data_IF_107809474182
#
_entry.id   IF_107809474182
#
_cell.length_a   1.000
_cell.length_b   1.000
_cell.length_c   1.000
_cell.angle_alpha   90.00
_cell.angle_beta   90.00
_cell.angle_gamma   90.00
#
_symmetry.space_group_name_H-M   'P 1'
#
loop_
_entity.id
_entity.type
_entity.pdbx_description
1 polymer ?
#
# COMPACT_ATOMS: atom_id res chain seq x y z
N UNK A 1 17.85 13.12 -0.81
CA UNK A 1 17.46 12.37 -1.88
C UNK A 1 16.07 12.14 -2.93
N UNK A 2 16.36 12.13 -3.97
CA UNK A 2 14.76 12.02 -4.55
C UNK A 2 14.86 10.73 -5.02
N UNK A 3 14.12 10.54 -4.13
CA UNK A 3 13.77 8.67 -4.36
C UNK A 3 13.03 8.90 -5.91
N UNK A 4 13.64 7.85 -6.68
CA UNK A 4 13.19 7.43 -8.34
C UNK A 4 11.91 6.54 -8.25
N UNK A 5 11.46 6.83 -9.29
CA UNK A 5 9.77 5.94 -9.34
C UNK A 5 10.19 4.49 -9.10
N UNK A 6 11.10 3.66 -9.12
CA UNK A 6 11.45 2.56 -9.07
C UNK A 6 11.10 2.12 -7.47
N UNK A 7 11.82 2.96 -6.99
CA UNK A 7 11.74 3.11 -5.06
C UNK A 7 10.33 3.43 -4.66
N UNK A 8 9.95 4.37 -5.16
CA UNK A 8 8.64 4.59 -5.29
C UNK A 8 7.65 3.27 -5.17
N UNK A 9 7.75 2.63 -6.64
CA UNK A 9 7.51 1.29 -6.48
C UNK A 9 7.56 0.31 -5.61
N UNK A 10 8.55 0.05 -5.30
CA UNK A 10 8.70 -0.73 -4.19
C UNK A 10 8.30 -0.61 -2.60
N UNK A 11 8.60 0.68 -2.29
CA UNK A 11 7.94 1.29 -1.27
C UNK A 11 6.38 0.43 -1.16
N UNK A 12 5.82 1.19 -2.37
CA UNK A 12 4.17 0.63 -2.07
C UNK A 12 3.89 -0.64 -2.48
N UNK A 13 4.98 -1.72 -2.72
CA UNK A 13 4.50 -2.50 -3.24
C UNK A 13 5.34 -3.80 -1.44
N UNK A 14 5.81 -3.25 -0.91
CA UNK A 14 6.46 -4.04 0.34
C UNK A 14 5.11 -3.61 1.44
N UNK A 15 4.80 -2.48 1.13
CA UNK A 15 3.35 -1.80 2.37
C UNK A 15 2.22 -2.82 1.87
N UNK A 16 2.14 -2.83 0.50
CA UNK A 16 0.63 -3.70 0.33
C UNK A 16 0.87 -5.19 0.62
N UNK A 17 2.44 -5.85 0.56
CA UNK A 17 2.31 -7.47 0.74
C UNK A 17 2.12 -6.88 2.34
N UNK A 18 3.15 -6.55 2.78
CA UNK A 18 2.55 -6.42 4.79
C UNK A 18 1.42 -6.37 5.15
N UNK A 19 0.95 -5.15 4.28
CA UNK A 19 -0.77 -5.09 4.72
C UNK A 19 -1.75 -5.95 4.74
N UNK A 20 -1.84 -6.64 3.71
CA UNK A 20 -2.17 -7.96 3.32
C UNK A 20 -1.95 -9.18 4.57
N UNK A 21 -0.69 -9.57 4.20
CA UNK A 21 -0.53 -10.78 5.56
C UNK A 21 -0.64 -10.32 6.85
N UNK A 22 -0.40 -9.53 7.27
CA UNK A 22 -1.25 -9.19 8.56
C UNK A 22 -2.07 -8.74 8.81
N UNK A 23 -3.09 -8.21 7.80
CA UNK A 23 -4.60 -8.35 8.16
C UNK A 23 -5.37 -9.22 8.27
N UNK A 24 -4.79 -10.72 7.30
CA UNK A 24 -5.50 -11.88 6.87
C UNK A 24 -4.50 -12.47 8.30
N UNK A 25 -3.27 -12.25 8.66
CA UNK A 25 -3.41 -13.01 10.19
C UNK A 25 -4.33 -12.33 11.59
N UNK A 26 -4.18 -10.79 11.51
CA UNK A 26 -5.05 -10.45 12.34
C UNK A 26 -6.87 -10.94 12.76
N UNK A 27 -7.37 -10.69 10.87
CA UNK A 27 -8.70 -11.97 10.84
C UNK A 27 -8.57 -12.71 11.56
N UNK A 28 -8.01 -13.79 10.96
CA UNK A 28 -8.10 -15.04 11.90
C UNK A 28 -7.48 -14.98 13.33
N UNK A 29 -7.12 -14.36 14.09
CA UNK A 29 -6.74 -14.30 15.73
C UNK A 29 -8.22 -13.88 16.07
N UNK A 30 -8.83 -12.78 15.47
CA UNK A 30 -10.24 -12.09 15.71
C UNK A 30 -11.02 -13.17 15.64
N UNK A 31 -11.26 -14.27 14.45
CA UNK A 31 -12.04 -14.70 14.50
C UNK A 31 -11.88 -16.15 15.47
N UNK A 32 -11.09 -16.06 16.18
CA UNK A 32 -10.95 -17.34 17.29
C UNK A 32 -10.58 -16.81 18.56
N UNK A 33 -10.04 -15.47 18.46
CA UNK A 33 -10.23 -15.10 20.64
C UNK A 33 -11.17 -14.44 20.37
N UNK A 34 -12.08 -13.65 19.34
CA UNK A 34 -12.62 -12.08 19.94
C UNK A 34 -13.93 -11.87 18.98
N UNK A 35 -14.47 -13.11 18.25
CA UNK A 35 -15.21 -13.22 17.27
C UNK A 35 -16.21 -12.39 17.11
N UNK A 36 -16.69 -11.76 18.46
CA UNK A 36 -18.26 -11.08 18.63
C UNK A 36 -17.56 -9.57 18.79
N UNK A 37 -16.37 -9.13 18.51
CA UNK A 37 -15.97 -7.37 18.42
C UNK A 37 -15.09 -7.68 17.12
N UNK A 38 -15.28 -6.73 16.28
CA UNK A 38 -14.54 -6.81 14.84
C UNK A 38 -13.73 -6.06 15.14
N UNK A 39 -12.36 -5.70 16.25
CA UNK A 39 -11.46 -4.78 16.36
C UNK A 39 -10.14 -5.12 14.74
N UNK A 40 -10.14 -6.32 14.45
CA UNK A 40 -9.73 -6.45 13.08
C UNK A 40 -9.69 -5.28 11.96
N UNK A 41 -11.28 -5.19 11.59
CA UNK A 41 -11.26 -3.93 10.48
C UNK A 41 -11.23 -3.03 11.00
N UNK A 42 -11.20 -2.50 12.54
CA UNK A 42 -10.72 -1.40 12.89
C UNK A 42 -9.36 -0.68 12.59
N UNK A 43 -8.23 -2.18 12.48
CA UNK A 43 -7.45 -1.85 12.32
C UNK A 43 -6.80 -1.73 10.60
N UNK A 44 -7.50 -2.69 9.85
CA UNK A 44 -7.62 -2.35 8.81
C UNK A 44 -7.84 -0.87 7.80
N UNK A 45 -8.88 -0.72 8.68
CA UNK A 45 -9.21 0.99 8.19
C UNK A 45 -7.65 2.08 8.74
N UNK A 46 -7.46 1.94 9.93
CA UNK A 46 -6.19 2.85 10.25
C UNK A 46 -4.98 2.38 9.51
N UNK A 47 -4.45 1.59 9.26
CA UNK A 47 -3.44 1.17 8.50
C UNK A 47 -3.37 0.99 7.01
N UNK A 48 -5.06 1.03 6.30
CA UNK A 48 -5.00 0.66 5.02
C UNK A 48 -5.60 2.55 4.37
N UNK A 49 -4.89 3.07 5.28
CA UNK A 49 -5.17 4.84 5.20
C UNK A 49 -3.44 5.13 4.61
N UNK A 50 -2.81 4.26 5.43
CA UNK A 50 -1.54 4.95 5.27
C UNK A 50 -1.01 3.91 3.46
N UNK A 51 -1.22 2.63 3.66
CA UNK A 51 -1.41 2.36 2.43
C UNK A 51 -1.55 2.64 0.77
N UNK A 52 -2.77 3.49 1.49
CA UNK A 52 -3.46 4.18 0.26
C UNK A 52 -2.51 5.37 0.01
N UNK A 53 -1.92 6.11 1.38
CA UNK A 53 -0.91 7.32 0.84
C UNK A 53 -0.07 6.88 0.29
N UNK A 54 1.11 5.57 0.49
CA UNK A 54 2.04 5.11 -0.32
C UNK A 54 1.60 5.02 -1.88
N UNK A 55 0.35 4.53 -2.19
CA UNK A 55 -0.28 4.27 -3.45
C UNK A 55 0.22 5.56 -4.35
N UNK A 56 -0.66 6.79 -3.45
CA UNK A 56 -1.15 7.89 -4.45
C UNK A 56 -0.14 8.73 -4.29
N UNK A 57 1.57 8.72 -3.22
CA UNK A 57 2.99 9.25 -3.64
C UNK A 57 3.33 8.39 -5.22
N UNK A 58 2.80 7.72 -4.85
CA UNK A 58 3.83 6.17 -5.84
C UNK A 58 2.91 7.08 -7.33
N UNK A 59 1.85 6.92 -7.40
CA UNK A 59 1.36 7.75 -8.59
C UNK A 59 1.01 8.24 -9.22
N UNK A 60 1.42 9.58 -8.40
CA UNK A 60 1.64 11.16 -8.24
C UNK A 60 2.86 11.69 -9.12
N UNK A 61 4.15 10.30 -8.35
CA UNK A 61 5.21 10.99 -8.57
C UNK A 61 5.89 9.75 -9.68
N UNK A 62 5.39 8.93 -8.87
CA UNK A 62 6.44 7.54 -9.87
C UNK A 62 6.07 7.69 -11.67
N UNK A 63 4.54 8.43 -11.60
CA UNK A 63 4.44 8.05 -13.47
C UNK A 63 4.69 9.34 -14.48
N UNK A 64 5.35 9.97 -13.93
CA UNK A 64 5.88 11.26 -14.61
C UNK A 64 7.60 10.90 -15.55
N UNK A 65 7.65 9.87 -15.82
CA UNK A 65 8.54 9.66 -16.60
C UNK A 65 8.36 8.86 -18.51
N UNK A 66 7.01 8.62 -18.54
CA UNK A 66 6.91 7.95 -19.60
C UNK A 66 6.91 8.98 -20.81
N UNK A 67 6.41 9.80 -21.00
CA UNK A 67 5.13 10.50 -21.77
C UNK A 67 6.54 11.81 -23.03
N UNK A 68 7.55 11.65 -22.93
CA UNK A 68 8.01 12.45 -23.78
C UNK A 68 9.22 11.68 -25.05
N UNK A 69 9.37 10.32 -24.81
CA UNK A 69 9.75 9.63 -25.97
C UNK A 69 9.32 9.22 -27.28
N UNK A 70 7.80 9.54 -27.65
CA UNK A 70 7.63 9.39 -28.87
C UNK A 70 7.20 10.57 -29.58
N UNK A 71 8.30 11.44 -29.62
CA UNK A 71 7.69 13.19 -30.75
C UNK A 71 9.28 13.20 -31.10
N UNK A 72 9.96 12.60 -31.64
CA UNK A 72 11.25 12.84 -31.97
C UNK A 72 11.54 11.99 -32.70
N UNK A 73 10.49 11.71 -34.48
CA UNK A 73 11.20 11.15 -35.42
C UNK A 73 10.70 11.63 -36.42
#
# INVERSE_FOLDING_TARGET
MAAGSKGLQLSFAIHAMVYVMVMVGLWRINATTSSQYDWAGIVAWGWGIGLAAHGMVWLVFGRGGKSRARTAR
#
